data_IF_755507902700
#
_entry.id   IF_755507902700
#
_cell.length_a   1.000
_cell.length_b   1.000
_cell.length_c   1.000
_cell.angle_alpha   90.00
_cell.angle_beta   90.00
_cell.angle_gamma   90.00
#
_symmetry.space_group_name_H-M   'P 1'
#
loop_
_entity.id
_entity.type
_entity.pdbx_description
1 polymer ?
#
# COMPACT_ATOMS: atom_id res chain seq x y z
N UNK A 1 62.39 49.74 -78.77
CA UNK A 1 63.68 50.40 -78.08
C UNK A 1 64.85 49.71 -78.84
N UNK A 2 65.58 50.91 -79.24
CA UNK A 2 66.32 50.87 -80.69
C UNK A 2 65.33 51.78 -81.35
N UNK A 3 65.76 52.94 -82.11
CA UNK A 3 66.54 53.59 -82.99
C UNK A 3 66.16 52.54 -84.18
N UNK A 4 66.08 53.66 -85.20
CA UNK A 4 66.56 54.64 -85.95
C UNK A 4 67.80 53.98 -86.77
N UNK A 5 67.61 53.92 -88.14
CA UNK A 5 68.08 54.30 -89.19
C UNK A 5 67.44 54.22 -90.34
N UNK A 6 67.34 55.72 -90.83
CA UNK A 6 66.89 55.98 -92.01
C UNK A 6 67.36 56.18 -93.07
N UNK A 7 68.02 55.26 -93.90
CA UNK A 7 68.56 55.20 -95.14
C UNK A 7 67.99 55.78 -96.58
N UNK A 8 69.11 56.68 -96.74
CA UNK A 8 68.29 57.63 -97.59
C UNK A 8 67.22 56.99 -98.86
N UNK A 9 66.69 58.03 -98.96
CA UNK A 9 65.79 57.64 -100.47
C UNK A 9 66.76 57.73 -101.59
N UNK A 10 67.36 56.97 -102.63
CA UNK A 10 68.74 57.12 -103.49
C UNK A 10 67.07 57.86 -104.86
N UNK A 11 67.15 58.80 -104.78
CA UNK A 11 66.33 59.14 -106.17
C UNK A 11 66.33 58.74 -107.47
N UNK A 12 65.64 58.27 -108.27
CA UNK A 12 66.25 57.63 -109.55
C UNK A 12 67.11 58.05 -110.26
N UNK A 13 68.26 57.99 -110.74
CA UNK A 13 68.81 58.32 -111.90
C UNK A 13 68.27 58.62 -113.16
N UNK A 14 68.54 59.59 -114.00
CA UNK A 14 68.06 60.00 -114.91
C UNK A 14 67.29 58.54 -116.38
N UNK A 15 68.39 57.99 -116.25
CA UNK A 15 67.62 56.79 -117.19
C UNK A 15 66.71 56.24 -116.62
N UNK A 16 66.37 55.63 -114.97
CA UNK A 16 65.90 54.52 -114.73
C UNK A 16 64.17 55.80 -114.83
N UNK A 17 64.40 57.31 -114.04
CA UNK A 17 62.81 57.57 -114.76
C UNK A 17 62.52 57.62 -115.77
N UNK A 18 63.35 57.81 -116.97
CA UNK A 18 62.51 57.81 -118.05
C UNK A 18 61.63 56.17 -118.84
N UNK A 19 62.19 55.11 -117.93
CA UNK A 19 62.05 54.09 -117.93
C UNK A 19 60.50 53.86 -117.46
N UNK A 20 60.88 53.92 -116.12
CA UNK A 20 59.38 54.19 -115.02
C UNK A 20 58.21 54.79 -115.76
N UNK A 21 58.69 55.93 -116.18
CA UNK A 21 57.70 57.33 -116.90
C UNK A 21 57.10 56.55 -118.29
N UNK A 22 57.99 55.42 -118.69
CA UNK A 22 57.71 54.79 -119.94
C UNK A 22 56.24 53.68 -119.88
N UNK A 23 57.16 52.94 -118.34
CA UNK A 23 55.97 51.88 -118.02
C UNK A 23 54.86 52.14 -117.65
N UNK A 24 55.14 53.49 -116.80
CA UNK A 24 53.75 54.43 -116.00
C UNK A 24 52.95 54.55 -117.00
N UNK A 25 53.15 54.81 -118.48
CA UNK A 25 52.74 55.27 -119.43
C UNK A 25 51.87 54.12 -120.31
N UNK A 26 52.59 53.24 -120.84
CA UNK A 26 52.55 51.98 -120.92
C UNK A 26 50.71 51.39 -119.74
N UNK A 27 51.26 51.81 -118.62
CA UNK A 27 50.80 50.81 -117.79
C UNK A 27 49.13 51.94 -117.52
N UNK A 28 49.14 53.20 -117.81
CA UNK A 28 48.19 54.43 -117.58
C UNK A 28 47.49 53.97 -119.01
N UNK A 29 48.43 53.95 -119.98
CA UNK A 29 47.72 53.56 -121.37
C UNK A 29 46.58 51.58 -121.35
N UNK A 30 47.12 51.14 -121.10
CA UNK A 30 46.86 49.73 -120.90
C UNK A 30 45.67 49.88 -119.97
N UNK A 31 45.46 50.72 -118.44
CA UNK A 31 44.26 50.76 -117.86
C UNK A 31 43.20 51.81 -118.34
N UNK A 32 43.18 52.46 -119.49
CA UNK A 32 42.74 53.02 -120.46
C UNK A 32 41.86 52.74 -120.66
N UNK A 33 42.66 51.32 -121.40
CA UNK A 33 41.94 50.14 -122.55
C UNK A 33 41.31 49.32 -121.43
N UNK A 34 41.61 48.75 -120.52
CA UNK A 34 40.92 47.68 -119.94
C UNK A 34 39.12 48.56 -119.41
N UNK A 35 39.25 49.69 -119.07
CA UNK A 35 38.53 50.68 -118.56
C UNK A 35 37.80 50.87 -119.82
N UNK A 36 37.84 50.93 -121.09
CA UNK A 36 37.65 51.17 -122.45
C UNK A 36 36.26 49.94 -122.40
N UNK A 37 37.23 48.48 -122.61
CA UNK A 37 36.88 47.34 -122.83
C UNK A 37 36.03 46.62 -121.98
N UNK A 38 36.13 47.26 -120.61
CA UNK A 38 34.67 46.33 -119.22
C UNK A 38 33.38 47.23 -119.76
N UNK A 39 32.85 47.11 -121.01
CA UNK A 39 31.57 47.66 -121.92
C UNK A 39 30.68 46.57 -121.88
N UNK A 40 30.06 46.25 -120.43
CA UNK A 40 29.42 45.34 -120.28
C UNK A 40 28.56 45.19 -118.97
N UNK A 41 27.03 45.33 -118.49
CA UNK A 41 26.89 45.22 -117.22
C UNK A 41 26.47 44.41 -116.40
N UNK A 42 27.01 44.34 -115.53
CA UNK A 42 26.17 43.45 -114.37
C UNK A 42 27.15 43.99 -113.12
N UNK A 43 28.41 43.70 -112.87
CA UNK A 43 29.44 44.12 -111.60
C UNK A 43 30.25 45.38 -111.90
N UNK A 44 29.79 46.57 -112.58
CA UNK A 44 30.61 47.40 -112.75
C UNK A 44 30.69 47.87 -111.81
N UNK A 45 30.30 48.61 -110.56
CA UNK A 45 30.31 49.93 -110.17
C UNK A 45 31.23 49.82 -109.07
N UNK A 46 31.67 48.70 -108.23
CA UNK A 46 33.06 48.53 -107.35
C UNK A 46 33.79 48.68 -108.12
N UNK A 47 34.11 47.80 -109.31
CA UNK A 47 35.09 47.88 -110.20
C UNK A 47 35.85 49.31 -110.84
N UNK A 48 34.57 50.21 -111.16
CA UNK A 48 35.06 51.72 -111.15
C UNK A 48 35.62 52.60 -109.81
N UNK A 49 34.73 52.49 -108.78
CA UNK A 49 35.22 53.21 -107.78
C UNK A 49 36.56 52.88 -107.70
N UNK A 50 37.44 50.86 -107.55
CA UNK A 50 38.65 50.45 -107.84
C UNK A 50 39.47 50.96 -108.78
N UNK A 51 38.82 50.93 -110.13
CA UNK A 51 39.30 51.47 -111.32
C UNK A 51 39.94 53.34 -111.44
N UNK A 52 38.83 53.74 -110.88
CA UNK A 52 39.21 55.53 -110.67
C UNK A 52 39.85 55.46 -109.75
N UNK A 53 39.75 55.14 -108.62
CA UNK A 53 40.85 55.41 -106.85
C UNK A 53 42.54 54.45 -107.54
N UNK A 54 42.27 53.86 -108.41
CA UNK A 54 44.06 53.40 -108.73
C UNK A 54 44.28 54.17 -110.40
N UNK A 55 43.59 54.82 -110.98
CA UNK A 55 43.53 55.63 -112.00
C UNK A 55 44.40 56.77 -111.60
N UNK A 56 43.84 57.66 -110.28
CA UNK A 56 44.11 58.62 -109.54
C UNK A 56 45.14 58.32 -109.22
N UNK A 57 45.50 57.48 -108.77
CA UNK A 57 47.06 56.97 -107.59
C UNK A 57 48.39 57.22 -109.23
N UNK A 58 48.24 56.60 -110.05
CA UNK A 58 49.14 56.28 -111.26
C UNK A 58 49.16 57.39 -111.76
N UNK A 59 48.24 58.46 -111.69
CA UNK A 59 47.75 59.84 -112.57
C UNK A 59 49.14 60.54 -111.43
N UNK A 60 48.94 60.48 -110.11
CA UNK A 60 49.44 61.59 -109.26
C UNK A 60 50.72 61.07 -108.93
N UNK A 61 51.13 59.73 -108.89
CA UNK A 61 52.55 59.29 -109.04
C UNK A 61 53.39 59.41 -110.46
N UNK A 62 52.31 59.39 -111.20
CA UNK A 62 53.43 60.30 -112.48
C UNK A 62 53.20 61.52 -112.61
N UNK A 63 52.77 62.00 -111.77
CA UNK A 63 52.93 63.63 -111.99
C UNK A 63 54.33 63.53 -110.76
N UNK A 64 54.09 62.97 -109.83
CA UNK A 64 55.65 62.99 -108.72
C UNK A 64 56.76 62.10 -109.43
N UNK A 65 56.86 61.50 -110.25
CA UNK A 65 58.09 61.03 -110.80
C UNK A 65 58.66 61.65 -111.54
N UNK A 66 57.72 62.68 -112.26
CA UNK A 66 58.22 63.91 -113.42
C UNK A 66 58.59 65.39 -112.56
N UNK A 67 58.11 65.39 -111.37
CA UNK A 67 58.37 67.02 -111.41
C UNK A 67 59.46 66.74 -110.11
N UNK A 68 59.59 65.29 -109.32
CA UNK A 68 60.38 65.16 -108.17
C UNK A 68 61.19 64.18 -107.80
N UNK A 69 61.32 63.18 -108.84
CA UNK A 69 61.64 61.63 -109.02
C UNK A 69 61.46 60.62 -107.78
N UNK A 70 60.15 60.74 -106.83
CA UNK A 70 60.16 59.99 -105.63
C UNK A 70 58.64 59.42 -105.94
N UNK A 71 58.99 58.40 -105.10
CA UNK A 71 57.31 57.65 -105.23
C UNK A 71 56.24 57.58 -104.00
N UNK A 72 56.81 58.57 -102.92
CA UNK A 72 55.89 58.79 -101.98
C UNK A 72 54.39 58.42 -101.91
N UNK A 73 53.94 59.20 -102.82
CA UNK A 73 52.43 58.99 -103.07
C UNK A 73 52.04 56.81 -102.67
N UNK A 74 52.91 56.37 -103.74
CA UNK A 74 52.41 54.58 -103.58
C UNK A 74 52.86 54.15 -102.35
N UNK A 75 53.85 54.83 -101.73
CA UNK A 75 54.65 54.53 -100.30
C UNK A 75 52.94 54.76 -99.36
N UNK A 76 52.64 55.72 -99.24
CA UNK A 76 51.84 56.43 -99.09
C UNK A 76 50.25 55.65 -98.23
N UNK A 77 50.29 55.27 -99.35
CA UNK A 77 48.59 54.49 -100.36
C UNK A 77 48.88 53.28 -100.07
N UNK A 78 50.40 52.51 -100.46
CA UNK A 78 50.67 51.13 -99.27
C UNK A 78 50.56 51.48 -97.99
N UNK A 79 50.90 52.07 -97.24
CA UNK A 79 50.95 52.37 -95.39
C UNK A 79 49.72 52.44 -95.10
N UNK A 80 49.42 53.26 -95.98
CA UNK A 80 47.08 53.30 -95.37
C UNK A 80 46.95 52.20 -95.58
N UNK A 81 47.09 51.22 -96.40
CA UNK A 81 46.48 49.99 -97.00
C UNK A 81 46.47 48.61 -96.26
N UNK A 82 47.55 48.25 -95.69
CA UNK A 82 48.96 47.80 -94.79
C UNK A 82 48.14 47.99 -93.97
N UNK A 83 48.16 49.06 -92.82
CA UNK A 83 47.32 50.02 -91.61
C UNK A 83 46.25 49.23 -91.56
N UNK A 84 45.34 49.45 -92.62
CA UNK A 84 44.03 49.28 -92.52
C UNK A 84 43.88 46.82 -92.57
N UNK A 85 44.26 47.00 -93.69
CA UNK A 85 44.47 45.27 -93.12
C UNK A 85 45.31 45.00 -92.03
N UNK A 86 45.72 45.46 -91.54
CA UNK A 86 46.50 45.14 -89.76
C UNK A 86 45.27 45.48 -88.81
N UNK A 87 44.74 46.41 -88.67
CA UNK A 87 43.56 47.20 -88.32
C UNK A 87 42.29 45.62 -88.74
N UNK A 88 42.10 45.13 -89.48
CA UNK A 88 40.69 44.32 -89.90
C UNK A 88 41.07 42.76 -89.39
N UNK A 89 42.67 42.52 -89.60
CA UNK A 89 42.92 41.53 -88.90
C UNK A 89 43.13 41.55 -87.21
N UNK A 90 43.41 42.47 -86.61
CA UNK A 90 43.43 42.83 -85.30
C UNK A 90 41.64 42.82 -84.62
N UNK A 91 40.73 43.00 -85.71
CA UNK A 91 39.09 43.34 -85.28
C UNK A 91 38.77 41.69 -85.72
N UNK A 92 39.38 40.94 -86.54
CA UNK A 92 39.09 39.57 -86.72
C UNK A 92 39.15 38.37 -85.79
N UNK A 93 40.55 38.98 -85.12
CA UNK A 93 41.08 38.07 -84.11
C UNK A 93 40.78 38.27 -82.97
N UNK A 94 40.42 39.21 -82.48
CA UNK A 94 39.53 39.70 -81.06
C UNK A 94 37.77 39.59 -82.00
N UNK A 95 37.22 39.36 -82.83
CA UNK A 95 36.03 38.97 -83.14
C UNK A 95 35.84 37.18 -82.68
N UNK A 96 36.81 36.21 -83.32
CA UNK A 96 37.38 34.73 -82.76
C UNK A 96 37.35 34.99 -81.12
N UNK A 97 38.15 35.44 -80.35
CA UNK A 97 38.52 35.33 -79.44
C UNK A 97 37.13 35.54 -78.41
N UNK A 98 36.56 36.55 -78.79
CA UNK A 98 34.86 36.98 -78.26
C UNK A 98 34.40 35.74 -78.78
N UNK A 99 33.90 35.07 -79.81
CA UNK A 99 32.93 34.27 -80.41
C UNK A 99 33.68 32.95 -79.94
N UNK A 100 34.92 32.79 -79.44
CA UNK A 100 35.07 31.46 -78.71
C UNK A 100 34.64 31.54 -77.35
N UNK A 101 35.07 32.51 -76.82
CA UNK A 101 34.74 33.34 -75.16
C UNK A 101 32.95 33.02 -74.70
N UNK A 102 31.86 33.60 -76.16
CA UNK A 102 30.75 33.28 -76.08
C UNK A 102 30.56 31.96 -76.16
N UNK A 103 30.88 31.38 -76.82
CA UNK A 103 30.65 29.86 -77.04
C UNK A 103 30.96 28.68 -75.89
N UNK A 104 32.14 29.52 -74.76
CA UNK A 104 32.05 28.60 -73.78
C UNK A 104 30.96 28.91 -72.54
N UNK A 105 30.79 29.85 -72.39
CA UNK A 105 29.52 30.81 -71.45
C UNK A 105 28.48 30.38 -71.85
N UNK A 106 28.25 30.47 -73.23
CA UNK A 106 27.00 29.40 -73.18
C UNK A 106 27.18 28.23 -73.38
N UNK A 107 28.11 27.46 -73.36
CA UNK A 107 28.20 25.72 -72.73
C UNK A 107 27.79 25.95 -71.22
N UNK A 108 28.83 26.33 -70.18
CA UNK A 108 28.88 26.72 -68.91
C UNK A 108 27.31 27.02 -68.58
N UNK A 109 26.25 27.80 -69.53
CA UNK A 109 25.09 28.18 -69.03
C UNK A 109 24.37 27.11 -69.16
N UNK A 110 24.59 26.16 -70.17
CA UNK A 110 23.92 25.08 -70.72
C UNK A 110 24.32 23.96 -69.50
N UNK A 111 25.81 23.33 -69.53
CA UNK A 111 26.28 22.18 -68.31
C UNK A 111 25.66 23.05 -66.74
N UNK A 112 25.78 24.27 -66.52
CA UNK A 112 25.15 24.51 -65.09
C UNK A 112 23.47 24.24 -65.17
N UNK A 113 22.72 24.80 -66.15
CA UNK A 113 21.26 24.57 -66.13
C UNK A 113 20.47 22.83 -66.15
N UNK A 114 21.56 22.16 -66.89
CA UNK A 114 21.16 20.62 -66.96
C UNK A 114 21.88 20.23 -65.23
N UNK A 115 22.67 20.57 -64.69
CA UNK A 115 22.76 20.36 -63.44
C UNK A 115 22.05 21.01 -62.39
N UNK A 116 21.66 21.79 -62.93
CA UNK A 116 20.34 22.19 -61.42
C UNK A 116 19.28 21.92 -61.73
N UNK A 117 18.83 22.01 -62.71
CA UNK A 117 17.71 20.59 -63.35
C UNK A 117 17.53 19.05 -62.97
N UNK A 118 18.69 18.56 -63.20
CA UNK A 118 19.17 17.11 -62.00
C UNK A 118 18.80 17.57 -60.95
N UNK A 119 19.23 18.36 -60.20
CA UNK A 119 19.54 18.86 -58.41
C UNK A 119 17.99 18.86 -57.90
N UNK A 120 17.28 19.43 -59.10
CA UNK A 120 15.92 20.33 -58.56
C UNK A 120 15.35 18.88 -58.41
N UNK A 121 15.46 18.08 -59.86
CA UNK A 121 14.41 16.78 -59.77
C UNK A 121 15.28 15.91 -58.36
N UNK A 122 16.08 15.66 -57.96
CA UNK A 122 16.91 14.76 -57.14
C UNK A 122 15.88 15.07 -55.94
N UNK A 123 16.19 16.27 -55.70
CA UNK A 123 15.33 17.35 -54.28
C UNK A 123 13.71 17.04 -54.35
N UNK A 124 13.09 16.88 -55.55
CA UNK A 124 11.87 16.53 -55.63
C UNK A 124 11.47 15.47 -55.37
N UNK A 125 12.69 14.38 -56.14
CA UNK A 125 12.16 13.23 -55.86
C UNK A 125 12.07 12.85 -54.06
N UNK A 126 13.46 13.53 -53.20
CA UNK A 126 13.51 13.34 -51.92
C UNK A 126 12.26 13.79 -51.29
N UNK A 127 11.73 14.78 -51.33
CA UNK A 127 10.74 15.35 -50.89
C UNK A 127 9.67 14.49 -50.63
N UNK A 128 9.18 13.95 -52.41
CA UNK A 128 8.41 13.05 -52.11
C UNK A 128 8.27 12.43 -51.45
N UNK A 129 9.68 10.96 -51.48
CA UNK A 129 9.72 10.30 -50.37
C UNK A 129 9.58 10.45 -48.80
N UNK A 130 9.94 11.71 -48.56
CA UNK A 130 9.77 12.40 -47.19
C UNK A 130 8.78 12.49 -46.53
N UNK A 131 7.58 12.92 -47.42
CA UNK A 131 6.17 13.01 -47.50
C UNK A 131 5.32 11.94 -47.74
N UNK A 132 5.66 11.20 -48.10
CA UNK A 132 5.02 9.88 -48.30
C UNK A 132 5.08 8.90 -47.10
N UNK A 133 6.58 8.94 -46.49
CA UNK A 133 7.05 8.21 -45.41
C UNK A 133 6.58 8.99 -44.01
N UNK A 134 6.34 10.28 -43.87
CA UNK A 134 5.72 11.09 -42.59
C UNK A 134 4.02 10.96 -42.91
N UNK A 135 3.35 10.60 -44.06
CA UNK A 135 2.12 10.59 -44.06
C UNK A 135 2.03 8.81 -43.54
N UNK A 136 3.03 7.70 -44.27
CA UNK A 136 2.55 6.69 -43.70
C UNK A 136 3.04 6.44 -42.38
N UNK A 137 3.98 7.23 -41.39
CA UNK A 137 4.31 6.99 -39.90
C UNK A 137 3.03 7.75 -39.57
N UNK A 138 2.37 8.90 -39.53
CA UNK A 138 1.07 9.17 -39.30
C UNK A 138 -0.01 8.18 -39.08
N UNK A 139 -0.36 7.39 -39.77
CA UNK A 139 -0.88 6.35 -40.08
C UNK A 139 -0.96 5.11 -39.46
N UNK A 140 0.48 4.90 -39.51
CA UNK A 140 0.73 3.92 -37.91
C UNK A 140 0.61 4.45 -36.59
N UNK A 141 1.12 5.67 -36.45
CA UNK A 141 0.98 6.25 -35.24
C UNK A 141 -0.96 6.38 -34.96
N UNK A 142 -1.53 6.78 -35.77
CA UNK A 142 -2.85 6.84 -35.81
C UNK A 142 -3.85 5.56 -34.95
N UNK A 143 -3.36 4.15 -35.67
CA UNK A 143 -3.60 2.57 -35.61
C UNK A 143 -3.12 2.23 -33.74
N UNK A 144 -1.94 2.62 -33.81
CA UNK A 144 -1.28 2.63 -32.06
C UNK A 144 -2.14 3.23 -31.29
N UNK A 145 -2.74 4.40 -31.57
CA UNK A 145 -3.33 5.22 -30.76
C UNK A 145 -4.91 4.44 -30.10
N UNK A 146 -5.03 3.96 -31.39
CA UNK A 146 -6.72 3.26 -31.51
C UNK A 146 -5.92 2.44 -30.57
N UNK A 147 -5.43 1.56 -30.89
CA UNK A 147 -5.24 0.57 -30.18
C UNK A 147 -4.99 -0.06 -28.96
N UNK A 148 -4.06 1.25 -28.27
CA UNK A 148 -3.38 1.37 -27.01
C UNK A 148 -4.95 1.40 -26.14
N UNK A 149 -5.62 2.78 -26.72
CA UNK A 149 -7.04 3.03 -26.12
C UNK A 149 -7.70 1.90 -26.01
N UNK A 150 -8.26 0.96 -27.21
CA UNK A 150 -9.38 0.12 -26.75
C UNK A 150 -8.63 -1.17 -26.00
N UNK A 151 -7.43 -1.60 -25.79
CA UNK A 151 -6.68 -2.21 -25.42
C UNK A 151 -6.48 -1.95 -23.62
N UNK A 152 -6.26 -0.78 -23.35
CA UNK A 152 -6.68 0.41 -21.96
C UNK A 152 -7.99 0.34 -21.19
N UNK A 153 -9.05 0.68 -22.49
CA UNK A 153 -10.67 0.76 -22.06
C UNK A 153 -10.69 -0.88 -21.63
N UNK A 154 -10.71 -1.93 -22.25
CA UNK A 154 -11.33 -3.20 -21.92
C UNK A 154 -10.26 -3.87 -20.78
N UNK A 155 -9.15 -3.55 -20.54
CA UNK A 155 -8.21 -3.24 -19.43
C UNK A 155 -9.18 -3.12 -18.30
N UNK A 156 -9.54 -1.62 -18.37
CA UNK A 156 -10.13 -0.85 -17.53
C UNK A 156 -11.08 -1.64 -16.65
N UNK A 157 -12.13 -1.83 -18.26
CA UNK A 157 -13.74 -2.92 -17.65
C UNK A 157 -13.01 -4.02 -17.25
N UNK A 158 -12.23 -4.83 -17.77
CA UNK A 158 -12.03 -6.16 -16.92
C UNK A 158 -11.38 -6.23 -15.72
N UNK A 159 -10.99 -5.34 -15.43
CA UNK A 159 -10.52 -4.62 -13.54
C UNK A 159 -11.83 -4.41 -12.93
N UNK A 160 -13.06 -3.79 -13.22
CA UNK A 160 -13.71 -3.09 -12.80
C UNK A 160 -14.73 -4.35 -12.99
N UNK A 161 -15.31 -5.34 -13.57
CA UNK A 161 -15.84 -6.34 -13.42
C UNK A 161 -15.23 -7.81 -12.75
N UNK A 162 -13.89 -7.44 -12.44
CA UNK A 162 -13.42 -8.35 -11.26
C UNK A 162 -13.41 -7.78 -9.90
N UNK A 163 -13.58 -6.77 -9.90
CA UNK A 163 -13.95 -6.34 -8.43
C UNK A 163 -15.16 -6.66 -7.90
N UNK A 164 -15.86 -5.89 -8.82
CA UNK A 164 -17.52 -6.26 -8.98
C UNK A 164 -17.85 -7.51 -8.70
N UNK A 165 -17.28 -8.92 -9.03
CA UNK A 165 -17.25 -9.89 -8.60
C UNK A 165 -16.53 -10.15 -7.46
N UNK A 166 -15.24 -9.95 -6.70
CA UNK A 166 -15.00 -10.47 -5.69
C UNK A 166 -16.01 -9.47 -4.25
N UNK A 167 -16.06 -8.10 -4.81
CA UNK A 167 -16.97 -7.42 -3.67
C UNK A 167 -18.36 -8.27 -3.73
N UNK A 168 -18.81 -8.83 -4.57
CA UNK A 168 -20.36 -9.57 -4.91
C UNK A 168 -20.14 -11.27 -3.84
N UNK A 169 -19.23 -11.35 -3.67
CA UNK A 169 -18.91 -12.92 -3.33
C UNK A 169 -18.61 -12.32 -1.62
N UNK A 170 -17.76 -11.77 -1.34
CA UNK A 170 -17.18 -10.53 0.10
C UNK A 170 -18.64 -10.93 0.77
N UNK A 171 -19.48 -9.55 -0.15
CA UNK A 171 -20.83 -9.45 0.01
C UNK A 171 -21.60 -10.83 0.55
N UNK A 172 -21.91 -12.03 0.15
CA UNK A 172 -22.97 -13.25 -0.13
C UNK A 172 -21.82 -13.55 1.43
N UNK A 173 -20.74 -14.19 1.83
CA UNK A 173 -20.25 -14.54 2.70
C UNK A 173 -20.68 -13.87 3.77
N UNK A 174 -20.54 -12.36 3.58
CA UNK A 174 -20.83 -11.56 5.16
C UNK A 174 -22.20 -11.94 5.68
N UNK A 175 -23.21 -11.19 4.70
CA UNK A 175 -24.34 -11.86 4.56
C UNK A 175 -24.89 -13.57 5.33
N UNK A 176 -24.34 -14.35 4.89
CA UNK A 176 -24.08 -15.77 5.63
C UNK A 176 -23.79 -15.62 6.82
N UNK A 177 -22.65 -15.36 6.74
CA UNK A 177 -22.35 -14.86 8.12
C UNK A 177 -23.03 -14.08 9.47
N UNK A 178 -23.56 -13.14 8.67
CA UNK A 178 -24.42 -11.98 9.35
C UNK A 178 -25.90 -13.48 9.90
N UNK A 179 -26.29 -14.21 9.02
CA UNK A 179 -27.48 -14.70 8.71
C UNK A 179 -27.26 -16.00 10.02
N UNK A 180 -26.03 -16.78 10.13
CA UNK A 180 -25.25 -17.95 11.28
C UNK A 180 -25.36 -16.67 12.25
N UNK A 181 -24.85 -15.94 12.97
CA UNK A 181 -24.61 -14.84 14.15
C UNK A 181 -25.84 -14.70 14.41
N UNK A 182 -27.28 -14.07 13.84
CA UNK A 182 -28.61 -13.69 13.90
C UNK A 182 -29.39 -14.98 14.75
N UNK A 183 -28.79 -15.93 13.76
CA UNK A 183 -29.42 -17.48 14.29
C UNK A 183 -29.07 -17.83 16.15
N UNK A 184 -27.80 -18.03 15.70
CA UNK A 184 -27.00 -18.30 16.87
C UNK A 184 -27.16 -17.52 18.19
N UNK A 185 -26.83 -16.04 18.01
CA UNK A 185 -27.76 -15.23 18.80
C UNK A 185 -29.41 -15.41 19.58
N UNK A 186 -30.27 -16.01 18.57
CA UNK A 186 -31.51 -16.64 19.15
C UNK A 186 -31.67 -17.77 19.69
N UNK A 187 -30.86 -18.72 19.05
CA UNK A 187 -30.80 -19.35 20.15
C UNK A 187 -30.26 -19.85 21.41
N UNK A 188 -29.10 -19.09 21.22
CA UNK A 188 -28.64 -18.67 22.85
C UNK A 188 -29.31 -17.96 23.73
N UNK A 189 -30.22 -16.46 23.50
CA UNK A 189 -31.60 -16.13 23.86
C UNK A 189 -32.20 -17.07 24.75
N UNK A 190 -33.09 -17.83 23.93
CA UNK A 190 -34.05 -18.95 24.00
C UNK A 190 -33.40 -20.42 25.23
N UNK A 191 -31.75 -20.13 24.99
CA UNK A 191 -31.13 -21.54 26.01
C UNK A 191 -31.14 -20.70 27.36
N UNK A 192 -31.08 -19.37 27.38
CA UNK A 192 -30.56 -18.37 28.52
C UNK A 192 -31.70 -18.00 29.31
N UNK A 193 -32.70 -18.08 28.49
CA UNK A 193 -33.97 -17.83 29.22
C UNK A 193 -34.65 -19.35 29.48
N UNK A 194 -34.74 -20.41 28.65
CA UNK A 194 -34.83 -21.60 29.71
C UNK A 194 -34.04 -21.64 30.27
N UNK A 195 -32.36 -21.73 30.62
CA UNK A 195 -31.81 -22.04 31.75
C UNK A 195 -31.98 -21.47 33.25
N UNK A 196 -32.74 -19.90 32.94
CA UNK A 196 -32.92 -18.69 34.24
C UNK A 196 -34.30 -19.84 34.32
N UNK A 197 -35.19 -20.06 33.65
CA UNK A 197 -36.87 -20.37 34.02
C UNK A 197 -36.65 -21.45 34.99
N UNK A 198 -35.58 -22.66 34.44
CA UNK A 198 -35.25 -23.54 34.99
C UNK A 198 -34.34 -23.74 36.46
N UNK A 199 -33.38 -22.85 36.29
CA UNK A 199 -33.21 -22.82 37.72
C UNK A 199 -34.06 -21.65 38.61
N UNK A 200 -34.38 -20.98 38.47
CA UNK A 200 -35.59 -20.46 39.12
C UNK A 200 -36.37 -21.51 39.76
N UNK A 201 -37.14 -22.21 38.63
CA UNK A 201 -37.76 -23.51 39.41
C UNK A 201 -37.42 -24.62 40.20
N UNK A 202 -35.99 -24.82 40.27
CA UNK A 202 -34.83 -25.84 41.25
C UNK A 202 -35.16 -24.81 42.38
N UNK A 203 -35.05 -23.49 42.21
CA UNK A 203 -34.70 -22.31 43.48
C UNK A 203 -35.77 -22.53 44.29
N UNK A 204 -36.80 -22.04 44.03
CA UNK A 204 -38.07 -22.03 44.44
C UNK A 204 -38.13 -23.38 45.47
N UNK A 205 -38.51 -24.75 44.45
CA UNK A 205 -38.48 -25.73 45.03
C UNK A 205 -37.41 -26.17 46.11
N UNK A 206 -36.29 -26.18 46.46
CA UNK A 206 -35.28 -26.33 47.34
C UNK A 206 -35.68 -25.07 48.48
N UNK A 207 -36.35 -23.83 47.96
CA UNK A 207 -36.58 -23.27 49.18
C UNK A 207 -37.98 -23.94 49.84
N UNK A 208 -38.82 -24.64 49.05
CA UNK A 208 -39.63 -25.43 49.58
C UNK A 208 -39.11 -26.42 50.68
N UNK A 209 -38.12 -27.22 50.18
CA UNK A 209 -37.83 -28.37 50.89
C UNK A 209 -37.13 -27.68 52.57
N UNK A 210 -36.58 -26.74 52.16
CA UNK A 210 -36.08 -26.29 53.31
C UNK A 210 -36.53 -25.47 54.27
N UNK A 211 -38.11 -24.69 53.67
CA UNK A 211 -39.35 -24.05 54.65
C UNK A 211 -39.70 -25.45 54.87
N UNK A 212 -40.00 -26.61 54.60
CA UNK A 212 -40.27 -28.11 55.53
C UNK A 212 -39.57 -28.39 56.41
N UNK A 213 -38.20 -28.68 55.79
CA UNK A 213 -37.31 -29.06 57.19
C UNK A 213 -37.21 -28.16 58.23
N UNK A 214 -37.29 -27.07 58.04
CA UNK A 214 -37.16 -25.68 59.06
C UNK A 214 -38.57 -26.04 60.36
N UNK A 215 -39.78 -26.42 59.42
CA UNK A 215 -40.97 -26.87 60.42
C UNK A 215 -40.81 -28.24 61.27
N UNK A 216 -40.63 -29.06 60.17
CA UNK A 216 -40.29 -30.72 61.03
C UNK A 216 -39.29 -30.59 61.96
N UNK A 217 -37.79 -30.16 61.58
CA UNK A 217 -37.09 -30.01 62.91
C UNK A 217 -38.05 -29.40 63.78
N UNK A 218 -37.89 -28.10 64.23
CA UNK A 218 -38.99 -27.79 65.00
C UNK A 218 -39.67 -28.12 65.68
N UNK A 219 -40.51 -28.75 65.14
CA UNK A 219 -41.36 -29.82 65.52
C UNK A 219 -40.88 -31.11 66.27
N UNK A 220 -40.11 -31.55 65.84
CA UNK A 220 -39.36 -32.40 66.86
C UNK A 220 -38.19 -32.60 68.01
N UNK A 221 -37.77 -30.65 67.51
CA UNK A 221 -37.29 -30.37 68.89
C UNK A 221 -38.46 -30.07 70.08
N UNK A 222 -39.27 -29.96 69.94
CA UNK A 222 -40.62 -29.77 70.72
C UNK A 222 -41.12 -31.09 71.50
N UNK A 223 -40.93 -31.96 70.82
CA UNK A 223 -41.54 -33.74 71.15
C UNK A 223 -39.93 -33.82 71.97
N UNK A 224 -38.71 -33.69 71.79
CA UNK A 224 -37.46 -34.14 72.22
C UNK A 224 -37.52 -32.87 73.43
N UNK A 225 -37.73 -31.84 73.44
CA UNK A 225 -37.94 -31.42 75.11
C UNK A 225 -39.17 -31.95 75.74
N UNK A 226 -40.01 -31.71 75.20
CA UNK A 226 -41.38 -32.88 75.84
C UNK A 226 -40.95 -33.65 76.78
N UNK A 227 -40.52 -34.58 76.12
CA UNK A 227 -39.97 -35.98 76.26
C UNK A 227 -38.97 -36.16 77.30
N UNK A 228 -38.22 -34.95 77.50
CA UNK A 228 -37.01 -34.64 78.54
C UNK A 228 -37.89 -34.16 79.41
N UNK A 229 -38.45 -33.27 79.53
CA UNK A 229 -39.21 -32.78 80.87
C UNK A 229 -40.12 -33.86 81.76
N UNK A 230 -40.55 -34.72 80.72
CA UNK A 230 -41.50 -35.86 81.23
C UNK A 230 -40.69 -36.84 81.83
N UNK A 231 -39.35 -37.14 81.56
CA UNK A 231 -38.39 -37.91 81.64
C UNK A 231 -37.74 -37.38 83.44
N UNK A 232 -37.56 -35.81 83.19
CA UNK A 232 -37.19 -35.03 84.17
C UNK A 232 -38.26 -34.98 85.31
N UNK A 233 -39.24 -35.15 85.28
CA UNK A 233 -40.52 -34.81 85.82
C UNK A 233 -40.69 -36.00 86.77
N UNK A 234 -40.53 -37.31 85.84
CA UNK A 234 -40.78 -38.56 86.31
C UNK A 234 -39.71 -39.26 87.65
N UNK A 235 -38.68 -38.55 86.95
CA UNK A 235 -37.40 -38.52 88.36
C UNK A 235 -37.20 -38.12 89.16
N UNK A 236 -37.85 -36.91 89.20
CA UNK A 236 -38.43 -36.32 90.45
C UNK A 236 -39.04 -37.06 91.41
N UNK A 237 -40.12 -37.30 90.82
CA UNK A 237 -41.48 -38.22 91.54
C UNK A 237 -41.00 -39.31 91.84
N UNK A 238 -40.03 -40.23 91.19
CA UNK A 238 -38.86 -41.50 91.75
C UNK A 238 -38.25 -41.13 92.89
N UNK A 239 -37.13 -40.06 93.04
CA UNK A 239 -36.82 -39.58 93.99
C UNK A 239 -37.19 -39.22 95.32
N UNK A 240 -38.41 -38.71 95.02
CA UNK A 240 -39.24 -37.76 96.35
C UNK A 240 -39.74 -39.17 96.85
N UNK A 241 -40.33 -39.81 96.04
CA UNK A 241 -41.28 -41.68 96.03
C UNK A 241 -40.07 -42.31 97.48
N UNK A 242 -38.48 -42.31 96.93
CA UNK A 242 -37.59 -42.87 97.44
C UNK A 242 -37.23 -42.61 98.96
N UNK A 243 -37.44 -41.20 98.98
CA UNK A 243 -36.93 -40.57 100.46
C UNK A 243 -38.09 -40.81 101.37
N UNK A 244 -39.16 -40.64 100.68
CA UNK A 244 -39.96 -40.98 101.47
C UNK A 244 -40.24 -42.33 101.68
N UNK A 245 -39.85 -43.77 101.24
CA UNK A 245 -39.79 -44.88 100.91
C UNK A 245 -38.81 -45.28 102.56
N UNK A 246 -37.47 -44.65 102.28
CA UNK A 246 -36.50 -44.21 103.25
C UNK A 246 -36.86 -43.71 104.74
N UNK A 247 -37.54 -42.60 104.49
CA UNK A 247 -38.11 -42.15 106.05
C UNK A 247 -39.04 -42.95 106.80
N UNK A 248 -39.67 -43.54 106.01
CA UNK A 248 -41.04 -44.96 106.16
C UNK A 248 -39.99 -45.67 107.07
N UNK A 249 -38.95 -46.80 106.52
CA UNK A 249 -38.40 -47.63 107.17
C UNK A 249 -37.55 -47.21 107.89
N UNK A 250 -36.84 -46.61 107.86
CA UNK A 250 -36.00 -45.55 109.17
C UNK A 250 -37.54 -45.67 110.54
N UNK A 251 -38.45 -44.91 110.21
CA UNK A 251 -39.67 -45.01 111.24
C UNK A 251 -39.72 -46.08 111.49
N UNK A 252 -39.78 -47.37 110.37
CA UNK A 252 -40.64 -48.80 110.87
C UNK A 252 -39.54 -49.24 112.34
N UNK A 253 -38.30 -49.07 111.38
CA UNK A 253 -37.03 -50.00 112.00
C UNK A 253 -36.93 -49.27 113.50
N UNK A 254 -37.16 -47.90 113.71
CA UNK A 254 -36.95 -47.41 115.12
C UNK A 254 -37.78 -47.42 116.07
N UNK A 255 -39.19 -47.93 115.05
CA UNK A 255 -40.48 -48.22 116.10
C UNK A 255 -40.25 -49.50 116.64
N UNK A 256 -39.89 -50.46 115.68
CA UNK A 256 -39.49 -52.12 115.92
C UNK A 256 -38.36 -52.18 117.32
N UNK A 257 -37.26 -51.36 116.69
CA UNK A 257 -36.18 -51.42 118.35
C UNK A 257 -36.50 -50.96 119.20
N UNK A 258 -37.63 -49.96 119.84
CA UNK A 258 -38.33 -49.36 120.35
C UNK A 258 -39.69 -50.67 121.08
N UNK A 259 -39.88 -51.28 120.71
CA UNK A 259 -40.61 -52.05 121.10
C UNK A 259 -39.89 -53.70 121.53
N UNK A 260 -38.53 -53.97 121.08
CA UNK A 260 -37.46 -54.66 121.31
C UNK A 260 -36.88 -54.04 122.72
N UNK A 261 -36.72 -52.89 122.51
CA UNK A 261 -36.40 -52.78 123.92
C UNK A 261 -37.31 -52.51 124.86
N UNK A 262 -38.76 -52.21 125.04
CA UNK A 262 -40.18 -52.43 126.15
C UNK A 262 -40.09 -54.10 126.15
N UNK A 263 -40.00 -54.67 125.55
CA UNK A 263 -40.12 -56.69 125.89
C UNK A 263 -38.92 -56.82 126.34
N UNK A 264 -37.65 -56.39 126.30
CA UNK A 264 -36.28 -56.66 126.99
C UNK A 264 -36.64 -56.00 128.54
N UNK A 265 -37.09 -54.95 128.63
CA UNK A 265 -37.17 -54.11 129.74
C UNK A 265 -38.43 -55.32 130.51
N UNK A 266 -39.22 -55.27 129.62
CA UNK A 266 -40.51 -56.27 130.86
C UNK A 266 -39.79 -57.66 131.16
N UNK A 267 -39.40 -58.30 129.88
CA UNK A 267 -38.95 -59.36 130.62
C UNK A 267 -37.47 -59.39 131.49
N UNK A 268 -36.72 -58.50 131.58
CA UNK A 268 -35.46 -58.16 132.83
C UNK A 268 -36.53 -57.79 133.98
N UNK A 269 -37.52 -56.97 134.29
CA UNK A 269 -38.63 -56.56 134.90
C UNK A 269 -39.20 -58.09 135.93
N UNK A 270 -39.77 -58.73 134.65
CA UNK A 270 -40.25 -59.96 135.02
C UNK A 270 -39.34 -61.27 135.41
N UNK A 271 -38.13 -61.02 135.23
CA UNK A 271 -36.88 -62.13 135.79
C UNK A 271 -36.54 -61.16 137.15
N UNK A 272 -36.49 -60.29 137.44
CA UNK A 272 -36.01 -59.14 138.83
C UNK A 272 -37.35 -59.99 140.05
N UNK A 273 -38.44 -59.39 139.09
CA UNK A 273 -39.49 -59.68 139.92
C UNK A 273 -39.69 -61.22 140.17
N UNK A 274 -39.79 -62.25 139.31
CA UNK A 274 -39.30 -63.68 139.98
C UNK A 274 -38.37 -64.14 140.90
N UNK A 275 -36.94 -63.05 140.43
CA UNK A 275 -35.93 -63.62 141.70
C UNK A 275 -36.57 -63.14 142.82
N UNK A 276 -36.93 -61.71 143.26
CA UNK A 276 -37.37 -61.22 144.28
C UNK A 276 -38.90 -61.88 144.96
N UNK A 277 -39.35 -62.52 144.28
CA UNK A 277 -40.35 -63.05 144.70
C UNK A 277 -40.10 -64.56 145.48
N UNK A 278 -38.77 -65.26 144.23
CA UNK A 278 -38.19 -66.16 144.80
C UNK A 278 -37.43 -66.22 146.53
N UNK A 279 -36.26 -65.07 146.49
CA UNK A 279 -35.81 -64.77 147.65
C UNK A 279 -36.56 -64.18 149.14
N UNK A 280 -37.72 -63.53 148.51
CA UNK A 280 -38.86 -63.32 149.63
C UNK A 280 -39.39 -64.74 150.42
N UNK A 281 -39.83 -65.75 149.49
CA UNK A 281 -40.56 -66.73 150.04
C UNK A 281 -39.10 -67.84 150.64
N UNK A 282 -38.26 -67.75 149.87
CA UNK A 282 -36.90 -68.53 151.05
C UNK A 282 -36.71 -67.81 152.10
N UNK A 283 -36.78 -66.17 152.43
CA UNK A 283 -36.65 -65.82 153.20
C UNK A 283 -37.58 -65.87 154.32
N UNK A 284 -39.00 -66.09 153.77
CA UNK A 284 -40.25 -65.79 154.75
C UNK A 284 -40.10 -67.72 155.18
N UNK A 285 -39.55 -68.51 154.56
CA UNK A 285 -39.71 -70.23 154.64
C UNK A 285 -38.34 -70.03 155.66
N UNK A 286 -37.43 -69.12 155.97
CA UNK A 286 -36.32 -69.34 156.73
C UNK A 286 -36.28 -68.86 157.89
N UNK A 287 -37.39 -67.16 158.04
CA UNK A 287 -38.70 -67.26 159.04
C UNK A 287 -38.83 -68.01 160.15
N UNK A 288 -39.65 -68.88 159.24
CA UNK A 288 -40.59 -69.54 159.99
C UNK A 288 -39.70 -70.95 160.59
N UNK A 289 -38.76 -71.30 159.76
CA UNK A 289 -37.79 -72.67 160.13
C UNK A 289 -37.01 -72.64 161.04
N UNK A 290 -36.22 -71.08 161.67
CA UNK A 290 -35.48 -70.47 162.60
C UNK A 290 -36.32 -69.90 163.56
N UNK A 291 -37.99 -69.89 163.71
CA UNK A 291 -38.61 -68.93 164.47
C UNK A 291 -38.06 -67.66 164.53
N UNK A 292 -38.02 -66.94 163.52
CA UNK A 292 -37.65 -65.68 163.74
C UNK A 292 -39.34 -64.75 163.41
N UNK A 293 -38.77 -63.64 163.95
CA UNK A 293 -40.03 -62.62 163.88
C UNK A 293 -41.31 -63.20 164.95
N UNK A 294 -42.62 -63.20 164.09
CA UNK A 294 -44.07 -63.66 164.73
C UNK A 294 -44.51 -64.68 165.09
N UNK A 295 -43.21 -65.82 164.46
CA UNK A 295 -43.19 -67.23 165.15
C UNK A 295 -42.93 -67.84 166.12
N UNK A 296 -42.23 -66.78 166.95
CA UNK A 296 -41.60 -67.09 168.31
C UNK A 296 -42.38 -67.30 169.25
N UNK A 297 -42.54 -69.06 169.74
CA UNK A 297 -43.53 -69.17 170.70
C UNK A 297 -43.45 -68.84 171.94
N UNK A 298 -44.48 -68.01 172.71
CA UNK A 298 -44.21 -67.94 174.24
C UNK A 298 -44.41 -68.76 175.18
N UNK A 299 -43.45 -68.85 176.02
CA UNK A 299 -43.82 -69.57 177.32
C UNK A 299 -44.97 -69.59 178.38
N UNK A 300 -45.56 -70.92 178.57
CA UNK A 300 -46.68 -70.15 180.00
C UNK A 300 -46.34 -70.57 181.26
N UNK A 301 -46.65 -69.27 182.02
CA UNK A 301 -46.24 -69.17 183.76
C UNK A 301 -47.58 -68.89 184.70
N UNK A 302 -48.32 -69.75 185.04
CA UNK A 302 -49.25 -69.48 186.13
C UNK A 302 -48.90 -68.40 187.15
N UNK A 303 -50.34 -67.58 187.66
CA UNK A 303 -49.88 -66.76 189.05
C UNK A 303 -50.49 -66.92 190.34
N UNK A 304 -49.57 -66.66 191.54
CA UNK A 304 -50.54 -66.44 192.60
C UNK A 304 -48.88 -66.06 193.15
N UNK A 305 -48.80 -65.67 194.35
CA UNK A 305 -49.48 -63.86 194.58
C UNK A 305 -48.40 -63.20 195.28
N UNK A 306 -48.80 -62.09 196.25
CA UNK A 306 -49.67 -61.66 196.92
C UNK A 306 -49.16 -59.90 196.97
N UNK A 307 -50.70 -59.37 196.60
CA UNK A 307 -50.33 -57.44 197.43
C UNK A 307 -49.39 -56.43 196.51
N UNK A 308 -49.71 -55.01 196.67
CA UNK A 308 -51.51 -54.68 196.52
C UNK A 308 -50.84 -52.79 197.09
N UNK A 309 -50.83 -52.08 196.12
CA UNK A 309 -51.01 -50.57 195.94
C UNK A 309 -51.06 -50.29 194.58
N UNK A 310 -51.54 -49.10 194.18
CA UNK A 310 -52.50 -48.03 194.45
C UNK A 310 -53.77 -48.13 193.70
#
# INVERSE_FOLDING_TARGET
MATIEADSPAGLSPAERDAVLEILKECADSLAVYQNTLRQPATADAFLEIGLYVGNIIRDLKREISERGTIEILIGEIERITSQEEQERLLLEEHERMQTVVSELRKTIADKRTSNEQAEEHSTKKLILTRDEKERLKLIKDAEMRYVRAWEEARREQNVLRYELEMDKLAKTLNDCNARERNENRVNSELIRYLTQRIALIGNRIEEWQRRYDREEKMYEKEIRKVRNEMEDTRADLEGLTTEYRSNQEFIDTYLAEQEALTRQKEHEDHVRRSAIRMQAWWRGVMVRRKLGPYRPEERKKKRAVKTKK
#
